data_IF_453411698416
#
_entry.id   IF_453411698416
#
_cell.length_a   1.000
_cell.length_b   1.000
_cell.length_c   1.000
_cell.angle_alpha   90.00
_cell.angle_beta   90.00
_cell.angle_gamma   90.00
#
_symmetry.space_group_name_H-M   'P 1'
#
loop_
_entity.id
_entity.type
_entity.pdbx_description
1 polymer ?
#
# COMPACT_ATOMS: atom_id res chain seq x y z
N UNK A 1 -5.68 -17.47 -12.01
CA UNK A 1 -4.63 -16.55 -11.44
C UNK A 1 -3.13 -16.26 -12.01
N UNK A 2 -2.64 -14.75 -12.48
CA UNK A 2 -1.76 -14.64 -12.95
C UNK A 2 -0.83 -13.31 -12.22
N UNK A 3 0.40 -13.76 -12.25
CA UNK A 3 1.23 -12.80 -11.41
C UNK A 3 2.44 -12.16 -12.25
N UNK A 4 2.27 -10.42 -12.35
CA UNK A 4 3.41 -10.26 -13.26
C UNK A 4 4.07 -9.49 -12.03
N UNK A 5 5.55 -9.17 -12.42
CA UNK A 5 6.39 -8.52 -11.57
C UNK A 5 7.11 -7.50 -12.13
N UNK A 6 6.81 -6.41 -12.06
CA UNK A 6 7.10 -4.68 -12.54
C UNK A 6 7.97 -4.01 -11.66
N UNK A 7 8.92 -3.16 -12.43
CA UNK A 7 9.68 -2.58 -11.88
C UNK A 7 9.32 -1.28 -10.12
N UNK A 8 7.59 -0.83 -11.11
CA UNK A 8 6.76 0.04 -10.29
C UNK A 8 5.97 -0.82 -9.41
N UNK A 9 5.69 -2.04 -9.53
CA UNK A 9 4.50 -2.94 -8.91
C UNK A 9 4.73 -4.74 -9.29
N UNK A 10 3.93 -4.95 -8.64
CA UNK A 10 3.41 -6.07 -8.50
C UNK A 10 2.25 -6.29 -8.99
N UNK A 11 1.53 -7.02 -9.82
CA UNK A 11 0.04 -7.14 -10.32
C UNK A 11 -0.23 -8.59 -10.06
N UNK A 12 -1.23 -9.02 -9.58
CA UNK A 12 -1.93 -10.53 -9.89
C UNK A 12 -3.17 -10.39 -10.02
N UNK A 13 -3.36 -10.76 -11.40
CA UNK A 13 -4.42 -10.92 -12.05
C UNK A 13 -5.15 -11.65 -11.68
N UNK A 14 -6.44 -11.68 -11.19
CA UNK A 14 -7.59 -12.61 -10.77
C UNK A 14 -9.17 -12.01 -10.97
N UNK A 15 -9.63 -11.17 -11.70
CA UNK A 15 -10.68 -10.69 -12.34
C UNK A 15 -10.57 -8.83 -12.73
N UNK A 16 -12.30 -8.57 -13.13
CA UNK A 16 -11.85 -7.54 -13.67
C UNK A 16 -11.86 -6.47 -13.06
N UNK A 17 -12.09 -6.27 -11.69
CA UNK A 17 -12.22 -5.08 -10.80
C UNK A 17 -10.76 -4.64 -9.75
N UNK A 18 -10.02 -3.64 -9.92
CA UNK A 18 -9.03 -3.75 -9.84
C UNK A 18 -8.94 -3.26 -8.64
N UNK A 19 -8.20 -3.27 -7.57
CA UNK A 19 -7.43 -2.61 -6.20
C UNK A 19 -5.96 -2.35 -6.50
N UNK A 20 -5.62 -1.18 -5.47
CA UNK A 20 -4.32 -1.22 -5.40
C UNK A 20 -3.61 -0.83 -4.21
N UNK A 21 -2.84 -1.59 -3.98
CA UNK A 21 -2.29 -1.89 -2.16
C UNK A 21 -0.70 -0.90 -2.17
N UNK A 22 -1.30 -0.03 -1.65
CA UNK A 22 0.51 1.55 -1.36
C UNK A 22 0.80 0.90 0.32
N UNK A 23 1.77 0.51 0.02
CA UNK A 23 2.47 0.05 1.23
C UNK A 23 2.86 1.40 1.83
N UNK A 24 3.65 1.29 3.39
CA UNK A 24 4.30 2.73 4.14
C UNK A 24 6.20 2.33 2.83
N UNK A 25 5.90 3.81 2.91
CA UNK A 25 7.60 3.98 1.97
C UNK A 25 8.60 4.25 3.35
N UNK A 26 9.85 3.78 2.56
CA UNK A 26 10.23 2.78 1.80
C UNK A 26 9.84 1.64 1.97
N UNK A 27 9.36 0.59 1.07
CA UNK A 27 9.07 -0.64 1.22
C UNK A 27 8.97 -1.25 -0.08
N UNK A 28 8.95 -2.51 -0.66
CA UNK A 28 9.14 -3.57 -1.29
C UNK A 28 7.73 -4.34 -1.42
N UNK A 29 7.23 -4.30 -2.66
CA UNK A 29 6.26 -4.62 -3.13
C UNK A 29 6.03 -6.39 -2.72
N UNK A 30 6.85 -6.73 -3.02
CA UNK A 30 7.46 -8.92 -2.63
C UNK A 30 6.70 -8.86 -1.02
N UNK A 31 7.06 -7.26 -0.19
CA UNK A 31 6.76 -8.52 1.29
C UNK A 31 4.99 -8.27 1.26
N UNK A 32 3.81 -7.60 0.44
CA UNK A 32 3.39 -7.37 0.59
C UNK A 32 1.97 -8.48 -0.37
N UNK A 33 3.13 -9.13 -1.11
CA UNK A 33 2.10 -10.14 -2.27
C UNK A 33 1.41 -11.05 -1.25
N UNK A 34 1.54 -11.69 0.07
CA UNK A 34 0.79 -12.47 0.84
C UNK A 34 -1.31 -11.79 0.84
N UNK A 35 -0.62 -10.76 1.25
CA UNK A 35 -1.76 -9.73 1.26
C UNK A 35 -2.65 -9.77 -0.25
N UNK A 36 -1.97 -9.37 -0.97
CA UNK A 36 -2.57 -9.24 -2.49
C UNK A 36 -2.98 -10.46 -3.01
N UNK A 37 -2.35 -11.44 -2.64
CA UNK A 37 -2.60 -13.09 -2.95
C UNK A 37 -4.26 -13.46 -2.16
N UNK A 38 -4.37 -12.95 -0.88
CA UNK A 38 -5.69 -12.84 -0.07
C UNK A 38 -6.84 -12.42 -0.78
N UNK A 39 -6.12 -10.88 -0.74
CA UNK A 39 -7.90 -10.14 -2.02
C UNK A 39 -7.44 -10.44 -3.12
N UNK A 40 -6.57 -11.08 -4.20
CA UNK A 40 -7.25 -11.88 -5.43
C UNK A 40 -7.86 -12.90 -5.67
N UNK A 41 -7.82 -13.98 -4.25
CA UNK A 41 -8.58 -14.91 -4.38
C UNK A 41 -9.98 -14.48 -4.05
N UNK A 42 -10.78 -13.35 -3.51
CA UNK A 42 -11.93 -12.73 -3.62
C UNK A 42 -12.15 -12.63 -5.35
N UNK A 43 -11.67 -12.67 -6.38
CA UNK A 43 -12.11 -11.76 -7.68
C UNK A 43 -11.47 -10.75 -8.39
N UNK A 44 -10.14 -9.95 -7.28
CA UNK A 44 -9.68 -8.67 -7.60
C UNK A 44 -8.39 -9.13 -8.09
N UNK A 45 -8.43 -8.08 -9.28
CA UNK A 45 -6.83 -7.94 -9.68
C UNK A 45 -6.40 -6.51 -8.94
N UNK A 46 -4.94 -7.27 -8.31
CA UNK A 46 -4.58 -6.63 -7.58
C UNK A 46 -3.35 -5.79 -7.54
N UNK A 47 -3.25 -5.05 -7.83
CA UNK A 47 -1.60 -3.90 -7.77
C UNK A 47 -0.75 -3.32 -6.64
N UNK A 48 0.44 -4.15 -6.30
CA UNK A 48 1.06 -3.48 -5.01
C UNK A 48 2.15 -2.94 -5.84
N UNK A 49 2.36 -1.60 -5.24
CA UNK A 49 2.87 -0.72 -5.35
C UNK A 49 4.60 -0.94 -4.80
N UNK A 50 5.52 -0.45 -5.53
CA UNK A 50 6.77 -0.30 -5.34
C UNK A 50 7.02 0.58 -4.74
N UNK A 51 7.75 0.74 -3.42
CA UNK A 51 7.64 2.28 -3.25
C UNK A 51 8.89 2.55 -2.51
N UNK A 52 9.96 1.92 -3.19
CA UNK A 52 11.71 2.00 -3.05
C UNK A 52 12.06 2.95 -1.83
N UNK A 53 11.52 4.37 -1.72
CA UNK A 53 12.15 5.52 -1.04
C UNK A 53 11.43 6.59 -0.66
N UNK A 54 11.79 7.30 0.13
CA UNK A 54 11.21 8.59 0.37
C UNK A 54 11.33 9.57 -0.40
N UNK A 55 11.41 9.23 -1.56
CA UNK A 55 11.75 10.35 -2.93
C UNK A 55 10.38 11.20 -3.14
N UNK A 56 10.25 12.16 -3.14
CA UNK A 56 8.76 12.82 -3.60
C UNK A 56 8.57 12.20 -5.18
N UNK A 57 9.57 12.45 -5.86
CA UNK A 57 9.38 12.08 -7.50
C UNK A 57 9.62 10.55 -7.68
N UNK A 58 9.73 9.59 -6.89
CA UNK A 58 9.70 8.67 -7.29
C UNK A 58 8.05 7.62 -6.53
N UNK A 59 7.74 8.42 -5.40
CA UNK A 59 6.94 8.55 -4.95
C UNK A 59 5.39 8.86 -5.33
N UNK A 60 5.60 9.88 -6.46
CA UNK A 60 4.67 10.66 -7.53
C UNK A 60 4.50 9.50 -8.89
N UNK A 61 5.58 8.72 -9.24
CA UNK A 61 5.90 8.20 -10.24
C UNK A 61 5.03 6.99 -10.28
N UNK A 62 5.09 5.78 -8.79
CA UNK A 62 4.69 4.93 -7.96
C UNK A 62 2.71 5.37 -8.17
N UNK A 63 2.68 6.48 -7.86
CA UNK A 63 1.22 6.63 -7.36
C UNK A 63 0.31 7.28 -8.13
N UNK A 64 1.10 7.42 -9.80
CA UNK A 64 0.61 7.16 -10.93
C UNK A 64 0.00 6.39 -11.80
N UNK A 65 0.28 5.61 -11.04
CA UNK A 65 0.48 3.81 -11.27
C UNK A 65 -0.79 3.17 -10.57
N UNK A 66 -1.24 3.73 -9.54
CA UNK A 66 -2.55 3.48 -8.66
C UNK A 66 -3.93 3.14 -9.85
N UNK A 67 -4.63 2.13 -9.76
CA UNK A 67 -5.67 1.89 -10.50
C UNK A 67 -6.69 1.14 -9.57
N UNK A 68 -7.75 1.33 -9.85
CA UNK A 68 -9.00 0.89 -9.33
C UNK A 68 -9.37 1.63 -7.68
N UNK A 69 -9.85 0.92 -6.92
CA UNK A 69 -9.97 1.45 -5.21
C UNK A 69 -8.50 1.06 -3.92
N UNK A 70 -7.80 1.97 -3.57
CA UNK A 70 -6.70 2.26 -3.20
C UNK A 70 -6.95 1.66 -1.56
N UNK A 71 -5.63 1.19 -1.10
CA UNK A 71 -5.74 0.03 0.02
C UNK A 71 -4.45 0.53 0.70
N UNK A 72 -4.17 1.62 1.97
CA UNK A 72 -3.54 1.96 1.96
C UNK A 72 -2.28 0.92 3.68
N UNK A 73 -1.58 1.01 3.82
CA UNK A 73 -0.96 0.18 4.63
C UNK A 73 -0.05 1.22 6.00
N UNK A 74 -0.46 0.79 7.44
CA UNK A 74 0.63 1.69 7.92
C UNK A 74 0.56 3.23 7.87
N UNK A 75 1.40 3.42 7.94
CA UNK A 75 1.60 5.16 7.96
C UNK A 75 1.38 5.87 6.32
N UNK A 76 1.41 4.86 5.56
CA UNK A 76 1.57 5.08 3.94
C UNK A 76 0.21 6.20 3.32
N UNK A 77 -0.53 6.03 4.25
CA UNK A 77 -1.90 6.97 4.51
C UNK A 77 -1.70 8.70 4.29
N UNK A 78 -0.71 8.87 5.48
CA UNK A 78 0.30 10.17 5.50
C UNK A 78 0.98 10.98 4.79
N UNK A 79 1.24 10.13 3.82
CA UNK A 79 2.56 10.24 2.86
C UNK A 79 2.41 9.94 0.95
N UNK A 80 1.70 8.76 1.08
CA UNK A 80 1.57 8.32 -0.11
C UNK A 80 -0.04 8.29 -1.03
N UNK A 81 -0.80 9.14 0.03
CA UNK A 81 -2.34 9.75 -0.73
C UNK A 81 -2.64 10.02 -1.74
N UNK A 82 -3.93 9.35 -2.53
CA UNK A 82 -4.13 9.15 -3.71
C UNK A 82 -5.38 9.68 -3.95
N UNK A 83 -6.21 9.03 -2.96
CA UNK A 83 -7.81 9.23 -3.01
C UNK A 83 -8.07 8.47 -1.98
N UNK A 84 -9.63 8.58 -1.62
CA UNK A 84 -10.41 7.66 -0.93
C UNK A 84 -10.05 6.09 -0.60
N UNK A 85 -9.84 5.51 0.30
CA UNK A 85 -9.53 4.13 -0.03
C UNK A 85 -9.65 3.53 1.53
N UNK A 86 -9.27 2.68 2.06
CA UNK A 86 -9.28 1.80 3.24
C UNK A 86 -8.16 1.99 3.71
N UNK A 87 -7.72 1.74 5.35
CA UNK A 87 -6.61 1.86 5.53
C UNK A 87 -6.37 0.35 6.30
N UNK A 88 -5.26 -0.44 6.57
CA UNK A 88 -5.37 -1.36 7.13
C UNK A 88 -4.06 -0.99 8.10
N UNK A 89 -3.63 -2.11 9.00
CA UNK A 89 -2.73 -1.61 9.94
C UNK A 89 -2.65 -0.30 10.90
N UNK A 90 -3.32 0.55 10.85
CA UNK A 90 -3.53 2.01 11.24
C UNK A 90 -2.12 1.98 12.33
N UNK A 91 -1.63 2.67 11.95
CA UNK A 91 0.12 2.57 12.13
C UNK A 91 0.18 4.49 12.94
N UNK A 92 0.16 5.34 14.14
CA UNK A 92 0.50 6.62 13.99
C UNK A 92 2.09 7.02 13.54
N UNK A 93 2.13 8.11 12.57
CA UNK A 93 3.72 7.90 11.84
C UNK A 93 4.58 8.80 13.01
N UNK A 94 5.35 7.84 13.55
CA UNK A 94 6.40 7.96 14.40
C UNK A 94 7.79 8.01 13.65
N UNK A 95 9.04 8.53 14.33
CA UNK A 95 10.29 7.79 13.29
C UNK A 95 10.87 6.60 13.77
N UNK A 96 10.28 5.72 14.72
CA UNK A 96 10.81 4.29 14.84
C UNK A 96 10.20 3.55 14.47
N UNK A 97 8.57 3.81 13.89
CA UNK A 97 7.67 3.10 12.59
C UNK A 97 8.79 3.48 11.33
N UNK A 98 8.79 4.53 11.17
CA UNK A 98 9.52 4.80 10.28
C UNK A 98 10.50 3.61 9.72
N UNK A 99 11.82 4.36 10.17
CA UNK A 99 12.65 2.93 10.75
C UNK A 99 12.94 1.83 10.71
N UNK A 100 11.90 1.13 11.70
CA UNK A 100 11.66 -0.42 11.61
C UNK A 100 11.28 -0.64 10.14
N UNK A 101 10.28 0.17 9.43
CA UNK A 101 9.80 -0.45 7.76
C UNK A 101 11.22 -0.53 7.00
N UNK A 102 12.29 0.87 7.40
CA UNK A 102 13.22 0.97 6.59
C UNK A 102 14.23 -0.27 6.68
N UNK A 103 14.59 -0.71 7.79
CA UNK A 103 15.53 -1.77 7.92
C UNK A 103 14.77 -3.13 7.90
N UNK A 104 13.30 -3.30 7.84
CA UNK A 104 12.72 -4.59 7.51
C UNK A 104 13.15 -4.40 5.99
N UNK A 105 13.62 -3.35 5.39
CA UNK A 105 13.97 -3.64 3.69
C UNK A 105 15.47 -3.80 3.55
N UNK A 106 16.47 -4.71 3.49
CA UNK A 106 17.74 -4.85 3.33
C UNK A 106 18.14 -3.94 2.42
N UNK A 107 17.27 -3.29 1.13
CA UNK A 107 17.95 -2.95 0.36
C UNK A 107 18.14 -1.39 0.43
N UNK A 108 17.29 -0.73 1.32
CA UNK A 108 17.00 0.56 1.75
C UNK A 108 17.68 0.91 2.68
N UNK A 109 18.71 1.07 3.27
CA UNK A 109 20.19 1.60 4.20
C UNK A 109 19.52 3.15 4.37
N UNK A 110 19.21 3.11 2.79
CA UNK A 110 18.91 5.08 2.84
C UNK A 110 18.38 5.58 4.37
N UNK A 111 18.08 6.99 4.40
CA UNK A 111 18.13 7.60 5.67
C UNK A 111 16.46 7.70 5.24
N UNK A 112 15.65 7.19 6.60
CA UNK A 112 14.44 7.20 6.09
C UNK A 112 13.62 8.08 6.75
N UNK A 113 15.01 9.06 7.44
CA UNK A 113 14.60 10.48 8.24
C UNK A 113 13.87 11.34 6.92
N UNK A 114 14.39 11.13 5.87
CA UNK A 114 13.74 11.62 4.79
C UNK A 114 12.04 11.64 4.51
N UNK A 115 11.30 10.29 4.97
CA UNK A 115 10.17 10.29 4.81
C UNK A 115 9.62 11.27 6.09
N UNK A 116 10.13 11.70 7.06
CA UNK A 116 9.97 13.03 7.79
C UNK A 116 9.95 14.49 7.55
N UNK A 117 10.71 14.32 6.50
CA UNK A 117 11.15 15.91 5.80
C UNK A 117 9.29 15.93 4.60
N UNK A 118 8.89 15.03 4.30
CA UNK A 118 8.20 14.71 3.18
C UNK A 118 6.85 15.45 4.26
N UNK A 119 6.04 16.17 3.05
CA UNK A 119 4.94 16.95 3.64
C UNK A 119 3.59 15.56 3.91
N UNK A 120 3.21 15.60 4.73
CA UNK A 120 2.33 15.16 4.85
C UNK A 120 0.58 15.60 4.42
N UNK A 121 -0.19 14.64 3.94
CA UNK A 121 -1.03 14.52 3.34
C UNK A 121 -2.30 14.54 4.69
N UNK A 122 -3.41 15.29 3.82
CA UNK A 122 -4.72 14.97 5.11
C UNK A 122 -5.35 14.07 3.54
N UNK A 123 -6.46 13.17 3.99
CA UNK A 123 -7.42 12.39 2.76
C UNK A 123 -8.06 11.80 3.77
N UNK A 124 -9.50 11.15 3.04
CA UNK A 124 -10.61 10.60 3.63
C UNK A 124 -9.78 8.94 3.25
N UNK A 125 -10.04 8.23 4.72
CA UNK A 125 -9.71 6.66 4.57
C UNK A 125 -10.82 6.15 5.73
N UNK A 126 -11.53 5.11 4.94
CA UNK A 126 -12.00 4.07 6.10
C UNK A 126 -10.87 3.28 7.03
N UNK A 127 -10.92 3.13 8.15
CA UNK A 127 -10.11 2.88 8.72
C UNK A 127 -10.82 0.99 9.36
N UNK A 128 -10.08 0.53 8.50
CA UNK A 128 -10.26 -0.99 9.33
C UNK A 128 -9.65 -2.28 10.09
N UNK A 129 -8.75 -1.53 10.84
CA UNK A 129 -7.70 -1.67 11.89
C UNK A 129 -7.17 -2.75 11.21
N UNK A 130 -6.45 -3.57 12.11
CA UNK A 130 -4.72 -4.14 12.17
C UNK A 130 -5.43 -5.78 11.31
N UNK A 131 -4.12 -6.52 10.29
CA UNK A 131 -4.17 -7.52 10.31
C UNK A 131 -3.83 -8.69 11.30
N UNK A 132 -4.38 -9.75 11.11
CA UNK A 132 -5.33 -10.42 10.05
C UNK A 132 -7.01 -9.56 10.05
N UNK A 133 -7.18 -9.60 11.07
CA UNK A 133 -9.01 -9.59 11.70
C UNK A 133 -9.15 -8.06 10.55
N UNK A 134 -8.85 -7.04 9.99
CA UNK A 134 -9.54 -6.39 9.18
C UNK A 134 -9.29 -7.36 7.93
N UNK A 135 -9.36 -8.42 7.75
CA UNK A 135 -9.12 -8.76 6.01
C UNK A 135 -10.90 -8.99 5.72
N UNK A 136 -11.67 -9.58 6.78
CA UNK A 136 -12.99 -9.90 6.99
C UNK A 136 -13.52 -8.18 6.32
N UNK A 137 -13.16 -7.07 7.23
CA UNK A 137 -14.13 -5.95 7.12
C UNK A 137 -13.16 -4.98 5.54
N UNK A 138 -12.12 -5.62 5.38
CA UNK A 138 -11.51 -5.39 3.69
C UNK A 138 -12.50 -5.88 3.07
N UNK A 139 -12.98 -7.14 2.99
CA UNK A 139 -13.56 -7.90 1.90
C UNK A 139 -15.14 -7.58 1.64
N UNK A 140 -15.78 -6.75 2.81
CA UNK A 140 -17.20 -6.28 2.64
C UNK A 140 -16.94 -4.91 2.30
N UNK A 141 -16.09 -4.50 2.59
CA UNK A 141 -16.27 -3.09 2.39
C UNK A 141 -15.83 -2.82 0.61
N UNK A 142 -14.43 -3.79 0.38
CA UNK A 142 -14.37 -4.06 -1.47
C UNK A 142 -15.88 -4.10 -2.01
N UNK A 143 -16.51 -5.09 -1.85
CA UNK A 143 -17.73 -4.99 -2.20
C UNK A 143 -18.40 -4.37 -2.51
N UNK A 144 -18.76 -3.77 -1.29
CA UNK A 144 -19.85 -2.68 -1.28
C UNK A 144 -19.06 -1.39 -1.90
N UNK A 145 -17.96 -1.14 -2.37
CA UNK A 145 -17.75 -0.21 -3.17
C UNK A 145 -17.30 -0.54 -5.22
N UNK A 146 -17.07 -2.07 -5.42
CA UNK A 146 -16.94 -2.57 -6.65
C UNK A 146 -18.17 -3.51 -6.92
N UNK A 147 -19.06 -3.58 -6.40
CA UNK A 147 -20.11 -4.41 -6.57
C UNK A 147 -20.07 -6.52 -6.48
#
# INVERSE_FOLDING_TARGET
MDIDYGLLAITIRNGPRRVSIIPPPPSEAERWVGLGLAIARWGYTVRILNLPTCRESTLEKALAGVEGVPIYLRYSHALAYVGRGALLEPEEPTPDGFRREAEANSRYLLDWRRCLELRRRTGDVDVLGALPDALEGLRIWLAERLG
#
